data_IF_425231589811
#
_entry.id   IF_425231589811
#
_cell.length_a   1.000
_cell.length_b   1.000
_cell.length_c   1.000
_cell.angle_alpha   90.00
_cell.angle_beta   90.00
_cell.angle_gamma   90.00
#
_symmetry.space_group_name_H-M   'P 1'
#
loop_
_entity.id
_entity.type
_entity.pdbx_description
1 polymer ?
#
# COMPACT_ATOMS: atom_id res chain seq x y z
N UNK A 1 3.94 22.18 7.14
CA UNK A 1 2.64 21.77 7.19
C UNK A 1 2.56 20.25 7.20
N UNK A 2 2.61 19.05 8.47
CA UNK A 2 2.22 18.02 7.82
C UNK A 2 1.29 17.53 7.13
N UNK A 3 1.15 16.89 5.60
CA UNK A 3 0.34 16.99 4.75
C UNK A 3 -0.35 15.29 5.41
N UNK A 4 -1.45 15.22 6.05
CA UNK A 4 -2.23 14.25 6.43
C UNK A 4 -1.85 13.21 5.45
N UNK A 5 -1.47 11.88 5.21
CA UNK A 5 -1.93 11.21 4.36
C UNK A 5 -3.10 10.02 4.59
N UNK A 6 -3.94 10.07 3.20
CA UNK A 6 -5.03 8.88 3.62
C UNK A 6 -4.33 7.67 4.00
N UNK A 7 -5.22 7.36 4.72
CA UNK A 7 -5.15 6.05 5.55
C UNK A 7 -6.58 5.35 5.52
N UNK A 8 -6.22 4.41 5.51
CA UNK A 8 -7.29 2.97 5.22
C UNK A 8 -7.52 1.89 6.53
N UNK A 9 -8.27 1.72 7.14
CA UNK A 9 -8.13 0.30 8.08
C UNK A 9 -8.97 -0.54 7.49
N UNK A 10 -7.92 -1.79 7.48
CA UNK A 10 -8.13 -3.05 6.91
C UNK A 10 -8.17 -4.39 7.89
N UNK A 11 -9.38 -5.05 7.98
CA UNK A 11 -9.69 -6.08 8.84
C UNK A 11 -9.49 -7.18 8.03
N UNK A 12 -8.16 -7.73 8.16
CA UNK A 12 -7.69 -8.66 7.43
C UNK A 12 -8.34 -10.35 8.01
N UNK A 13 -8.34 -11.23 7.74
CA UNK A 13 -8.98 -12.87 7.79
C UNK A 13 -10.35 -12.93 8.46
N UNK A 14 -11.41 -11.66 7.38
CA UNK A 14 -12.55 -12.34 7.76
C UNK A 14 -13.37 -12.80 6.75
N UNK A 15 -13.06 -14.59 7.43
CA UNK A 15 -13.97 -15.74 6.75
C UNK A 15 -15.05 -16.09 7.15
N UNK A 16 -15.02 -15.41 8.73
CA UNK A 16 -16.03 -16.27 8.47
C UNK A 16 -17.04 -15.61 9.87
N UNK A 17 -18.26 -15.71 10.47
CA UNK A 17 -19.42 -14.36 11.09
C UNK A 17 -18.08 -14.08 12.56
N UNK A 18 -17.89 -15.04 13.22
CA UNK A 18 -17.05 -14.33 14.09
C UNK A 18 -16.09 -13.16 13.87
N UNK A 19 -15.41 -13.23 12.82
CA UNK A 19 -14.23 -12.85 12.18
C UNK A 19 -14.95 -10.96 11.96
N UNK A 20 -16.06 -11.27 11.36
CA UNK A 20 -17.09 -9.98 10.94
C UNK A 20 -17.29 -9.17 12.39
N UNK A 21 -17.91 -9.94 13.47
CA UNK A 21 -18.60 -9.64 14.55
C UNK A 21 -17.22 -8.75 15.82
N UNK A 22 -15.60 -9.37 15.09
CA UNK A 22 -14.59 -8.99 15.97
C UNK A 22 -13.66 -7.92 15.41
N UNK A 23 -14.16 -7.55 14.02
CA UNK A 23 -14.05 -6.43 13.18
C UNK A 23 -14.06 -5.07 13.99
N UNK A 24 -15.81 -5.24 14.55
CA UNK A 24 -15.91 -3.65 15.17
C UNK A 24 -15.15 -3.69 16.53
N UNK A 25 -14.29 -4.10 16.86
CA UNK A 25 -13.17 -3.90 17.87
C UNK A 25 -12.24 -2.47 17.13
N UNK A 26 -11.85 -2.81 16.18
CA UNK A 26 -10.91 -2.10 15.87
C UNK A 26 -11.26 -0.41 15.25
N UNK A 27 -13.00 0.03 15.29
CA UNK A 27 -13.66 1.17 15.60
C UNK A 27 -13.14 1.92 16.33
N UNK A 28 -12.49 1.24 17.58
CA UNK A 28 -11.65 1.88 18.80
C UNK A 28 -10.63 2.57 18.76
N UNK A 29 -9.94 2.24 17.36
CA UNK A 29 -8.63 2.98 17.01
C UNK A 29 -8.99 4.35 16.43
N UNK A 30 -10.27 4.65 16.07
CA UNK A 30 -10.59 6.12 16.10
C UNK A 30 -9.73 6.28 14.18
N UNK A 31 -9.79 5.07 13.40
CA UNK A 31 -8.89 5.16 12.34
C UNK A 31 -10.27 5.19 10.77
N UNK A 32 -11.50 5.30 11.65
CA UNK A 32 -12.60 5.01 10.64
C UNK A 32 -13.38 3.89 10.99
N UNK A 33 -14.26 3.20 9.89
CA UNK A 33 -14.99 2.06 9.75
C UNK A 33 -13.74 1.14 9.23
N UNK A 34 -13.54 -0.33 9.30
CA UNK A 34 -12.64 -1.05 9.02
C UNK A 34 -13.47 -1.71 7.28
N UNK A 35 -13.03 -1.99 6.70
CA UNK A 35 -12.89 -2.91 5.66
C UNK A 35 -12.49 -4.36 5.73
N UNK A 36 -13.99 -4.97 5.89
CA UNK A 36 -13.37 -6.38 5.70
C UNK A 36 -12.82 -7.16 4.70
N UNK A 37 -11.58 -7.56 4.90
CA UNK A 37 -10.60 -8.58 3.97
C UNK A 37 -10.41 -9.64 4.09
N UNK A 38 -10.86 -10.37 3.27
CA UNK A 38 -10.26 -12.02 3.29
C UNK A 38 -9.03 -12.23 1.86
N UNK A 39 -7.41 -12.07 2.29
CA UNK A 39 -6.57 -12.46 1.50
C UNK A 39 -6.56 -13.70 1.27
N UNK A 40 -7.23 -14.84 1.89
CA UNK A 40 -7.03 -16.06 1.45
C UNK A 40 -8.19 -16.70 0.62
N UNK A 41 -9.54 -15.67 0.72
CA UNK A 41 -10.43 -16.17 0.23
C UNK A 41 -10.90 -15.44 -1.24
N UNK A 42 -10.00 -13.62 -0.95
CA UNK A 42 -9.97 -12.99 -2.45
C UNK A 42 -11.46 -11.79 -1.81
N UNK A 43 -11.94 -12.31 -1.06
CA UNK A 43 -13.36 -11.31 -0.90
C UNK A 43 -12.19 -10.01 -0.23
N UNK A 44 -13.55 -9.01 -0.73
CA UNK A 44 -13.40 -7.54 0.23
C UNK A 44 -12.50 -6.74 -0.37
N UNK A 45 -11.16 -7.39 -0.96
CA UNK A 45 -9.83 -7.10 -1.37
C UNK A 45 -10.49 -5.92 -2.63
N UNK A 46 -10.88 -6.32 -3.56
CA UNK A 46 -11.68 -5.54 -4.91
C UNK A 46 -12.04 -3.80 -4.12
N UNK A 47 -13.15 -4.33 -3.25
CA UNK A 47 -13.85 -2.71 -3.04
C UNK A 47 -12.74 -2.12 -2.15
N UNK A 48 -11.58 -2.80 -1.11
CA UNK A 48 -10.76 -1.85 -0.99
C UNK A 48 -9.42 -0.80 -2.11
N UNK A 49 -9.50 -1.69 -2.89
CA UNK A 49 -8.36 -1.30 -3.80
C UNK A 49 -9.47 -0.01 -4.80
N UNK A 50 -10.23 -0.51 -4.68
CA UNK A 50 -11.29 0.61 -5.44
C UNK A 50 -11.84 2.30 -4.83
N UNK A 51 -11.63 1.68 -3.29
CA UNK A 51 -11.75 2.84 -2.14
C UNK A 51 -10.25 3.72 -2.44
N UNK A 52 -9.37 2.92 -2.47
CA UNK A 52 -7.19 3.01 -2.66
C UNK A 52 -7.35 3.90 -3.47
N UNK A 53 -7.86 3.69 -5.30
CA UNK A 53 -7.65 4.04 -6.61
C UNK A 53 -8.58 5.45 -6.63
N UNK A 54 -10.07 5.63 -6.12
CA UNK A 54 -10.42 6.66 -5.69
C UNK A 54 -9.89 7.97 -4.78
N UNK A 55 -9.05 7.30 -4.08
CA UNK A 55 -8.35 8.49 -3.53
C UNK A 55 -7.16 8.64 -3.34
N UNK A 56 -6.47 8.28 -4.67
CA UNK A 56 -4.94 8.23 -5.11
C UNK A 56 -5.51 9.25 -6.06
N UNK A 57 -4.87 10.77 -5.75
CA UNK A 57 -5.17 11.84 -6.59
C UNK A 57 -4.33 11.73 -8.07
N UNK A 58 -5.04 12.29 -9.35
CA UNK A 58 -4.74 11.65 -10.75
C UNK A 58 -3.57 12.47 -10.70
N UNK A 59 -2.33 11.34 -11.34
CA UNK A 59 -1.35 11.94 -11.46
C UNK A 59 -1.47 12.43 -13.32
N UNK A 60 -1.59 13.81 -13.22
CA UNK A 60 -1.49 14.44 -14.23
C UNK A 60 -0.69 13.32 -15.61
N UNK A 61 -1.28 12.61 -15.90
CA UNK A 61 -0.93 11.60 -17.29
C UNK A 61 0.21 12.34 -18.21
N UNK A 62 1.18 12.41 -17.41
CA UNK A 62 2.41 12.24 -18.61
C UNK A 62 2.57 11.08 -19.25
N UNK A 63 1.43 10.69 -20.22
CA UNK A 63 1.53 9.49 -20.74
C UNK A 63 2.47 9.26 -21.57
N UNK A 64 3.37 8.98 -21.37
CA UNK A 64 4.72 8.29 -21.84
C UNK A 64 4.65 7.07 -22.64
N UNK A 65 4.13 7.68 -24.06
CA UNK A 65 4.23 6.70 -25.34
C UNK A 65 5.29 5.54 -25.55
N UNK A 66 4.94 4.39 -25.60
CA UNK A 66 5.30 3.31 -25.41
C UNK A 66 7.07 3.20 -25.73
N UNK A 67 7.67 2.10 -24.71
CA UNK A 67 9.09 1.22 -25.43
C UNK A 67 9.54 2.05 -26.44
N UNK A 68 10.87 2.46 -26.36
CA UNK A 68 12.29 2.33 -26.48
C UNK A 68 13.56 3.10 -26.09
N UNK A 69 14.47 3.06 -25.77
CA UNK A 69 15.49 3.69 -25.16
C UNK A 69 15.63 4.75 -23.35
N UNK A 70 16.14 4.15 -22.41
CA UNK A 70 17.14 4.56 -22.20
C UNK A 70 17.84 3.97 -20.66
N UNK A 71 18.37 2.30 -21.12
CA UNK A 71 18.87 2.31 -20.42
C UNK A 71 20.45 3.05 -19.64
N UNK A 72 20.31 4.60 -19.93
CA UNK A 72 21.40 5.64 -19.76
C UNK A 72 20.68 6.70 -18.83
N UNK A 73 19.42 6.48 -18.93
CA UNK A 73 18.60 8.04 -18.11
C UNK A 73 18.34 7.27 -16.56
N UNK A 74 18.11 5.83 -16.50
CA UNK A 74 17.85 5.32 -14.77
C UNK A 74 19.03 5.51 -13.99
N UNK A 75 20.49 5.35 -14.96
CA UNK A 75 21.72 5.96 -13.81
C UNK A 75 22.02 7.18 -13.50
N UNK A 76 21.28 8.00 -14.27
CA UNK A 76 21.09 9.58 -13.52
C UNK A 76 20.06 9.39 -12.59
N UNK A 77 19.12 9.30 -12.22
CA UNK A 77 17.82 9.18 -11.73
C UNK A 77 18.35 8.78 -9.92
N UNK A 78 19.12 7.41 -10.26
CA UNK A 78 19.91 7.11 -9.17
C UNK A 78 21.06 7.81 -8.23
N UNK A 79 21.68 8.85 -8.85
CA UNK A 79 22.95 9.82 -8.61
C UNK A 79 22.15 10.67 -7.93
N UNK A 80 20.49 11.00 -7.54
CA UNK A 80 20.26 12.04 -6.21
C UNK A 80 19.56 11.66 -5.44
N UNK A 81 19.31 10.05 -5.56
CA UNK A 81 18.68 9.25 -4.78
C UNK A 81 20.16 8.94 -3.68
N UNK A 82 20.57 9.88 -2.36
CA UNK A 82 21.27 9.49 -1.57
C UNK A 82 21.02 7.75 -0.85
N UNK A 83 22.05 7.06 -1.20
CA UNK A 83 22.02 5.22 -1.04
C UNK A 83 21.89 5.03 0.60
N UNK A 84 21.07 5.98 1.34
CA UNK A 84 21.23 5.64 2.59
C UNK A 84 20.84 4.19 2.83
N UNK A 85 21.95 3.95 3.29
CA UNK A 85 21.40 2.32 4.19
C UNK A 85 21.02 1.41 4.44
N UNK A 86 21.84 0.68 2.67
CA UNK A 86 21.26 -1.02 2.83
C UNK A 86 22.24 -1.35 3.67
N UNK A 87 21.89 -1.17 5.08
CA UNK A 87 22.38 -1.80 6.13
C UNK A 87 22.49 -3.69 6.36
N UNK A 88 23.74 -4.27 6.30
CA UNK A 88 24.13 -5.68 5.57
C UNK A 88 23.47 -6.00 6.60
N UNK A 89 22.25 -6.74 7.08
CA UNK A 89 21.75 -7.34 8.09
C UNK A 89 21.37 -8.83 7.18
N UNK A 90 22.21 -9.62 6.87
CA UNK A 90 22.38 -11.43 6.20
C UNK A 90 23.94 -11.56 6.96
N UNK A 91 24.08 -11.30 8.17
CA UNK A 91 25.35 -12.23 8.66
C UNK A 91 25.47 -12.96 10.01
N UNK A 92 25.35 -13.85 10.47
CA UNK A 92 24.83 -14.71 11.44
C UNK A 92 23.23 -14.59 12.69
N UNK A 93 22.98 -16.07 12.23
CA UNK A 93 22.64 -16.71 13.66
C UNK A 93 23.05 -18.11 13.12
N UNK A 94 24.19 -18.35 13.31
CA UNK A 94 24.43 -19.98 13.75
C UNK A 94 26.18 -19.56 14.18
#
# INVERSE_FOLDING_TARGET
MVERKPTFLAANKVDDQNHEVGMWEYLSMGLGEPNPVSALHGSGTADLLDLVIATIPELENNSVVEDEVESETWLRSLSSVDPMSVNRRYLTNS
#
